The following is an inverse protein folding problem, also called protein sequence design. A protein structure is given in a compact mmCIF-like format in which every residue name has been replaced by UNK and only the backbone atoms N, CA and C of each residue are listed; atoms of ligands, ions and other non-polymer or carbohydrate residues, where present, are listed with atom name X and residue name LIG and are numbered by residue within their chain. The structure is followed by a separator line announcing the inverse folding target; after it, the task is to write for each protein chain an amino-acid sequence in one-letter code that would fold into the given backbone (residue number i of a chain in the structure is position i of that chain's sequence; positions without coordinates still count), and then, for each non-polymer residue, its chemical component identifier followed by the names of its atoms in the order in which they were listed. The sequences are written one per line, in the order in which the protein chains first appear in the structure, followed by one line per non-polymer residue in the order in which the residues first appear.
data_IF_574972662038
#
_entry.id   IF_574972662038
#
_cell.length_a   1.000
_cell.length_b   1.000
_cell.length_c   1.000
_cell.angle_alpha   90.00
_cell.angle_beta   90.00
_cell.angle_gamma   90.00
#
_symmetry.space_group_name_H-M   'P 1'
#
loop_
_entity.id
_entity.type
_entity.pdbx_description
1 polymer ?
#
# COMPACT_ATOMS: atom_id res chain seq x y z
N UNK A 1 7.93 -13.94 -16.28
CA UNK A 1 8.22 -12.77 -17.19
C UNK A 1 8.55 -11.75 -16.27
N UNK A 2 9.62 -11.00 -16.88
CA UNK A 2 10.12 -9.72 -16.28
C UNK A 2 10.22 -8.45 -16.64
N UNK A 3 9.05 -7.31 -15.97
CA UNK A 3 9.00 -6.18 -16.61
C UNK A 3 9.19 -5.28 -16.38
N UNK A 4 9.58 -4.21 -17.15
CA UNK A 4 10.83 -2.73 -16.70
C UNK A 4 9.22 -1.78 -16.78
N UNK A 5 10.35 -0.49 -16.08
CA UNK A 5 9.52 0.09 -15.92
C UNK A 5 10.51 1.42 -15.88
N UNK A 6 10.61 2.44 -16.37
CA UNK A 6 11.12 3.96 -16.54
C UNK A 6 10.42 4.51 -15.54
N UNK A 7 11.05 4.88 -14.09
CA UNK A 7 10.44 5.71 -13.10
C UNK A 7 10.95 7.58 -13.16
N UNK A 8 9.97 8.17 -13.47
CA UNK A 8 10.59 9.86 -13.80
C UNK A 8 9.77 10.27 -12.40
N UNK A 9 10.07 10.44 -11.02
CA UNK A 9 9.13 10.61 -10.00
C UNK A 9 9.93 11.66 -9.22
N UNK A 10 9.83 12.70 -8.92
CA UNK A 10 10.76 13.34 -7.90
C UNK A 10 11.83 14.04 -8.21
N UNK A 11 11.89 14.49 -9.80
CA UNK A 11 13.35 14.92 -10.41
C UNK A 11 14.23 13.77 -10.38
N UNK A 12 14.13 12.47 -10.24
CA UNK A 12 14.79 11.19 -10.63
C UNK A 12 14.29 10.77 -11.75
N UNK A 13 15.28 10.08 -12.41
CA UNK A 13 14.70 9.08 -13.71
C UNK A 13 15.94 8.38 -13.66
N UNK A 14 15.37 6.98 -13.67
CA UNK A 14 16.13 5.59 -14.17
C UNK A 14 14.78 4.59 -14.43
N UNK A 15 15.70 3.42 -14.47
CA UNK A 15 14.79 2.38 -14.89
C UNK A 15 14.69 1.37 -13.84
N UNK A 16 13.92 -0.05 -13.89
CA UNK A 16 14.00 -0.59 -12.93
C UNK A 16 13.27 -1.76 -13.23
N UNK A 17 13.47 -2.96 -12.90
CA UNK A 17 13.10 -4.45 -13.25
C UNK A 17 12.28 -4.95 -12.27
N UNK A 18 11.05 -5.60 -12.33
CA UNK A 18 9.99 -6.48 -11.42
C UNK A 18 9.68 -7.45 -11.97
N UNK A 19 9.12 -8.71 -11.04
CA UNK A 19 8.91 -9.76 -11.93
C UNK A 19 7.79 -9.69 -12.01
N UNK A 20 6.65 -8.62 -11.81
CA UNK A 20 5.52 -8.35 -12.42
C UNK A 20 5.70 -7.75 -13.87
N UNK A 21 4.29 -7.27 -14.78
CA UNK A 21 4.87 -6.89 -16.03
C UNK A 21 4.93 -5.44 -15.71
N UNK A 22 4.91 -5.41 -17.31
CA UNK A 22 5.11 -3.62 -17.52
C UNK A 22 3.90 -2.70 -17.42
N UNK A 23 2.83 -3.32 -17.37
CA UNK A 23 1.40 -2.44 -17.25
C UNK A 23 1.26 -2.38 -15.61
N UNK A 24 1.10 -3.63 -15.05
CA UNK A 24 1.12 -3.57 -13.46
C UNK A 24 2.19 -2.25 -13.16
N UNK A 25 3.12 -2.68 -13.10
CA UNK A 25 4.73 -1.54 -12.84
C UNK A 25 4.06 0.34 -13.17
N UNK A 26 3.40 0.13 -14.38
CA UNK A 26 2.96 1.69 -14.73
C UNK A 26 2.14 2.32 -13.96
N UNK A 27 1.21 1.17 -13.72
CA UNK A 27 0.07 1.71 -12.67
C UNK A 27 0.70 2.18 -11.11
N UNK A 28 1.40 1.20 -10.96
CA UNK A 28 1.99 1.52 -9.17
C UNK A 28 2.95 2.93 -9.66
N UNK A 29 3.58 2.89 -10.51
CA UNK A 29 4.41 4.45 -10.82
C UNK A 29 3.50 5.51 -10.88
N UNK A 30 2.46 5.06 -11.50
CA UNK A 30 1.55 6.61 -11.60
C UNK A 30 0.73 6.68 -10.52
N UNK A 31 0.46 5.80 -9.60
CA UNK A 31 -0.04 5.92 -8.30
C UNK A 31 0.58 6.70 -7.14
N UNK A 32 1.75 6.52 -7.05
CA UNK A 32 2.74 6.88 -6.54
C UNK A 32 3.04 8.44 -6.74
N UNK A 33 3.22 8.74 -7.98
CA UNK A 33 3.88 10.31 -8.30
C UNK A 33 2.33 10.67 -8.23
N UNK A 34 0.88 10.29 -8.48
CA UNK A 34 -0.27 10.96 -7.73
C UNK A 34 -0.53 11.27 -6.30
N UNK A 35 0.08 10.83 -5.42
CA UNK A 35 0.70 10.87 -4.62
C UNK A 35 1.42 11.79 -4.08
N UNK A 36 2.99 11.84 -4.58
CA UNK A 36 3.68 12.96 -4.58
C UNK A 36 3.24 14.13 -4.54
N UNK A 37 2.58 14.58 -5.98
CA UNK A 37 1.81 15.57 -6.40
C UNK A 37 0.79 16.34 -5.70
N UNK A 38 -0.10 15.21 -5.13
CA UNK A 38 -0.79 15.43 -4.26
C UNK A 38 -0.57 16.02 -2.91
N UNK A 39 0.69 15.90 -2.10
CA UNK A 39 1.06 16.08 -1.30
C UNK A 39 2.06 17.58 -1.20
N UNK A 40 2.54 18.07 -2.29
CA UNK A 40 3.15 18.58 -3.13
C UNK A 40 2.27 19.86 -2.83
N UNK A 41 0.88 19.93 -3.89
CA UNK A 41 -0.22 21.10 -3.83
C UNK A 41 -0.79 21.12 -2.01
N UNK A 42 -0.81 20.48 -1.38
CA UNK A 42 -1.49 20.65 -0.29
C UNK A 42 -0.27 20.82 0.91
N UNK A 43 0.66 20.59 0.95
CA UNK A 43 1.70 21.34 1.79
C UNK A 43 2.67 22.19 1.62
N UNK A 44 3.47 22.30 2.01
CA UNK A 44 4.49 23.76 1.90
C UNK A 44 5.84 22.88 1.67
N UNK A 45 5.79 21.57 1.43
CA UNK A 45 7.18 20.77 1.17
C UNK A 45 7.43 20.67 -0.16
N UNK A 46 8.34 21.10 -0.33
CA UNK A 46 8.96 21.17 -1.95
C UNK A 46 10.37 20.40 -2.10
N UNK A 47 10.92 20.01 -1.18
CA UNK A 47 12.17 19.26 -0.80
C UNK A 47 11.99 17.41 -1.70
N UNK A 48 12.30 17.29 -2.63
CA UNK A 48 12.26 16.05 -2.80
C UNK A 48 12.44 14.24 -2.11
N UNK A 49 12.96 14.69 -1.43
CA UNK A 49 13.52 13.88 -0.56
C UNK A 49 12.24 14.04 0.74
N UNK A 50 11.90 14.58 1.09
CA UNK A 50 10.68 14.97 2.29
C UNK A 50 9.31 14.76 1.70
N UNK A 51 9.21 15.06 0.02
CA UNK A 51 7.82 14.48 -0.32
C UNK A 51 7.95 13.04 -0.67
N UNK A 52 9.04 12.31 -0.94
CA UNK A 52 9.26 10.54 -1.01
C UNK A 52 9.04 10.00 0.80
N UNK A 53 9.03 10.67 1.32
CA UNK A 53 9.03 10.00 2.91
C UNK A 53 7.60 10.64 3.16
N UNK A 54 6.99 11.69 2.78
CA UNK A 54 5.92 11.84 3.34
C UNK A 54 5.08 10.80 2.46
N UNK A 55 5.29 10.60 1.49
CA UNK A 55 4.62 10.00 0.42
C UNK A 55 4.18 8.46 0.78
N UNK A 56 5.63 8.07 1.43
CA UNK A 56 5.65 7.01 1.81
C UNK A 56 4.92 6.58 3.22
N UNK A 57 4.78 7.21 4.01
CA UNK A 57 4.12 7.42 5.52
C UNK A 57 2.49 7.15 5.05
N UNK A 58 2.12 8.41 3.97
CA UNK A 58 0.81 8.26 3.26
C UNK A 58 0.41 6.75 3.06
N UNK A 59 1.24 6.09 2.37
CA UNK A 59 1.01 5.15 1.92
C UNK A 59 0.59 3.68 3.09
N UNK A 60 1.40 4.25 4.05
CA UNK A 60 1.81 2.90 4.87
C UNK A 60 0.33 3.39 5.96
N UNK A 61 -0.03 4.54 5.77
CA UNK A 61 -1.05 4.89 6.31
C UNK A 61 -2.13 3.97 5.50
N UNK A 62 -2.28 3.91 4.42
CA UNK A 62 -3.48 3.24 3.84
C UNK A 62 -3.62 1.54 3.79
N UNK A 63 -2.17 1.04 4.05
CA UNK A 63 -2.09 -0.07 3.95
C UNK A 63 -2.87 -0.70 5.32
N UNK A 64 -2.41 0.12 6.28
CA UNK A 64 -2.84 0.15 7.60
C UNK A 64 -4.28 -0.17 7.91
N UNK A 65 -4.68 1.17 7.40
CA UNK A 65 -6.46 1.24 7.17
C UNK A 65 -6.94 -0.20 6.61
N UNK A 66 -6.55 -0.59 5.22
CA UNK A 66 -6.84 -1.78 4.37
C UNK A 66 -6.37 -2.80 5.26
N UNK A 67 -5.91 -2.63 6.37
CA UNK A 67 -5.65 -4.17 7.32
C UNK A 67 -6.16 -4.08 8.32
N UNK A 68 -7.15 -3.14 8.78
CA UNK A 68 -7.76 -2.77 9.66
C UNK A 68 -9.03 -3.63 9.36
N UNK A 69 -9.29 -2.70 7.98
CA UNK A 69 -11.12 -3.19 7.57
C UNK A 69 -10.84 -4.47 7.47
N UNK A 70 -10.02 -5.50 7.10
CA UNK A 70 -10.09 -6.56 6.78
C UNK A 70 -10.42 -7.64 8.18
N UNK A 71 -9.84 -7.15 9.46
CA UNK A 71 -10.26 -7.77 10.20
C UNK A 71 -11.58 -7.14 11.03
N UNK A 72 -12.13 -5.83 10.96
CA UNK A 72 -13.42 -5.59 11.28
C UNK A 72 -14.25 -6.98 10.45
N UNK A 73 -13.75 -6.99 8.69
CA UNK A 73 -14.87 -8.10 8.28
C UNK A 73 -14.61 -8.95 8.65
N UNK A 74 -13.69 -9.85 9.17
CA UNK A 74 -12.72 -11.01 9.56
C UNK A 74 -14.28 -10.89 10.74
N UNK A 75 -14.21 -10.47 11.84
CA UNK A 75 -15.04 -10.38 13.18
C UNK A 75 -16.54 -10.47 12.64
N UNK A 76 -16.94 -9.44 11.62
CA UNK A 76 -18.65 -9.61 11.13
C UNK A 76 -18.44 -10.70 10.90
N UNK A 77 -17.94 -11.68 10.04
CA UNK A 77 -18.02 -12.76 9.69
C UNK A 77 -18.36 -14.10 10.56
N UNK A 78 -17.44 -13.73 11.50
CA UNK A 78 -17.33 -14.36 12.55
C UNK A 78 -18.20 -14.32 13.44
N UNK A 79 -19.26 -13.07 13.89
CA UNK A 79 -19.86 -13.00 14.79
C UNK A 79 -21.60 -13.67 13.93
N UNK A 80 -21.65 -13.05 12.52
CA UNK A 80 -22.76 -13.84 11.88
C UNK A 80 -22.92 -15.17 11.38
N UNK A 81 -21.49 -15.77 11.40
CA UNK A 81 -21.20 -17.28 10.40
C UNK A 81 -20.86 -18.48 11.53
N UNK A 82 -21.28 -17.89 12.60
CA UNK A 82 -20.82 -18.75 14.20
C UNK A 82 -19.61 -19.60 13.70
N UNK A 83 -19.49 -20.60 14.72
CA UNK A 83 -18.18 -21.25 15.04
C UNK A 83 -17.43 -22.09 14.23
N UNK A 84 -18.03 -22.16 13.58
CA UNK A 84 -17.66 -23.18 12.26
C UNK A 84 -16.27 -21.93 11.75
N UNK A 85 -16.46 -21.27 11.70
CA UNK A 85 -15.66 -20.47 10.92
C UNK A 85 -14.70 -19.65 11.77
N UNK A 86 -14.88 -20.18 12.81
CA UNK A 86 -13.75 -19.40 14.32
C UNK A 86 -12.40 -19.44 14.37
N UNK A 87 -12.03 -20.83 13.88
CA UNK A 87 -10.40 -21.09 13.92
C UNK A 87 -10.08 -20.44 13.05
N UNK A 88 -10.43 -20.37 11.50
CA UNK A 88 -9.85 -19.62 10.66
C UNK A 88 -9.93 -18.10 10.85
N UNK A 89 -10.61 -17.41 11.03
CA UNK A 89 -10.97 -16.34 11.11
C UNK A 89 -9.73 -15.93 12.26
N UNK A 90 -9.85 -16.35 13.68
CA UNK A 90 -8.51 -16.11 14.20
C UNK A 90 -7.35 -16.38 13.96
N UNK A 91 -7.00 -17.20 13.03
CA UNK A 91 -5.60 -17.60 12.58
C UNK A 91 -5.76 -16.16 11.31
N UNK A 92 -6.48 -15.48 10.53
CA UNK A 92 -6.44 -14.41 9.86
C UNK A 92 -6.11 -13.23 10.65
N UNK A 93 -6.90 -13.08 11.54
CA UNK A 93 -6.53 -11.95 12.87
C UNK A 93 -4.95 -12.00 13.07
N UNK A 94 -4.52 -12.99 13.74
CA UNK A 94 -3.49 -13.01 14.21
C UNK A 94 -2.14 -12.43 13.45
N UNK A 95 -2.53 -13.60 11.76
CA UNK A 95 -1.23 -13.41 10.82
C UNK A 95 -1.57 -11.46 10.48
N UNK A 96 -2.82 -11.17 10.42
CA UNK A 96 -2.31 -9.77 10.53
C UNK A 96 -2.01 -8.89 11.47
N UNK A 97 -2.27 -9.08 12.91
CA UNK A 97 -1.81 -8.60 13.54
C UNK A 97 -0.05 -8.85 13.87
N UNK A 98 0.17 -10.06 13.29
CA UNK A 98 1.95 -10.22 13.13
C UNK A 98 2.53 -9.36 12.76
N UNK A 99 1.68 -8.79 11.08
CA UNK A 99 2.15 -8.70 9.90
C UNK A 99 2.52 -6.94 10.54
N UNK A 100 1.67 -6.24 11.27
CA UNK A 100 1.45 -5.02 11.62
C UNK A 100 2.53 -4.78 13.21
N UNK A 101 2.83 -5.80 13.93
CA UNK A 101 3.68 -5.23 15.00
C UNK A 101 4.89 -5.22 14.53
#
# INVERSE_FOLDING_TARGET
TVGKIQIDILGTSFSAQAPEDDVYLAKLSSYYKAITESIKRTSDVTDPLKLSILAGITLVDELYKEKQKSIKLSNIIRSEDEEKAEKITMSMIEKIDGVLD
#
